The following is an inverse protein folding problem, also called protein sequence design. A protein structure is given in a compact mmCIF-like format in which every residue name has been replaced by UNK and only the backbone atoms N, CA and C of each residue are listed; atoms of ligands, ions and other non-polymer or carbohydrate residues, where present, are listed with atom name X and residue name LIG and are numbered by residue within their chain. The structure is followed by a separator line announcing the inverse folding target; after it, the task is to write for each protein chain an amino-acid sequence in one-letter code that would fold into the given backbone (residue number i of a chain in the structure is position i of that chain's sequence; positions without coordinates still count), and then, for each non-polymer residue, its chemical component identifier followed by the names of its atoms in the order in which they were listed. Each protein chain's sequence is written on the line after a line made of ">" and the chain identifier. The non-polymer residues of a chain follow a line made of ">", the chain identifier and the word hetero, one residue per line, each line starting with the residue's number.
data_IF_136014629160
#
_entry.id   IF_136014629160
#
_cell.length_a   1.000
_cell.length_b   1.000
_cell.length_c   1.000
_cell.angle_alpha   90.00
_cell.angle_beta   90.00
_cell.angle_gamma   90.00
#
_symmetry.space_group_name_H-M   'P 1'
#
loop_
_entity.id
_entity.type
_entity.pdbx_description
1 polymer ?
#
# COMPACT_ATOMS: atom_id res chain seq x y z
N UNK A 1 3.83 12.60 16.88
CA UNK A 1 3.63 11.63 16.65
C UNK A 1 5.07 10.93 16.77
N UNK A 2 5.16 10.21 17.59
CA UNK A 2 6.81 9.51 17.31
C UNK A 2 6.75 8.58 16.28
N UNK A 3 8.01 8.20 16.57
CA UNK A 3 8.51 7.36 15.45
C UNK A 3 7.92 5.77 15.38
N UNK A 4 8.01 5.38 16.90
CA UNK A 4 7.52 3.97 16.97
C UNK A 4 6.06 4.17 16.56
N UNK A 5 5.10 5.23 17.50
CA UNK A 5 3.84 5.06 16.82
C UNK A 5 3.69 4.80 15.58
N UNK A 6 3.50 5.53 14.37
CA UNK A 6 3.90 5.51 12.81
C UNK A 6 3.91 4.18 12.46
N UNK A 7 5.43 3.81 12.82
CA UNK A 7 5.81 2.27 12.33
C UNK A 7 5.06 1.02 12.71
N UNK A 8 4.29 1.11 14.31
CA UNK A 8 3.54 -0.16 14.96
C UNK A 8 2.10 0.50 14.28
N UNK A 9 1.50 1.61 14.17
CA UNK A 9 -0.11 1.76 13.65
C UNK A 9 -0.30 1.89 12.23
N UNK A 10 0.66 2.00 11.58
CA UNK A 10 0.27 1.88 10.15
C UNK A 10 0.01 1.05 9.23
N UNK A 11 -1.02 0.74 8.89
CA UNK A 11 -1.59 -0.29 8.32
C UNK A 11 -2.78 -0.33 6.80
N UNK A 12 -3.16 -0.96 6.28
CA UNK A 12 -3.63 -0.56 5.10
C UNK A 12 -5.06 0.07 5.21
N UNK A 13 -5.23 1.39 5.18
CA UNK A 13 -6.79 2.21 5.38
C UNK A 13 -7.50 2.34 4.41
N UNK A 14 -8.19 1.50 4.07
CA UNK A 14 -8.59 1.47 2.87
C UNK A 14 -10.20 1.91 2.95
N UNK A 15 -10.55 2.48 3.95
CA UNK A 15 -11.97 3.07 3.37
C UNK A 15 -11.49 4.58 4.75
N UNK A 16 -11.85 5.40 3.56
CA UNK A 16 -11.56 6.46 3.94
C UNK A 16 -12.41 8.01 3.51
N UNK A 17 -12.64 8.88 4.38
CA UNK A 17 -13.62 9.82 3.77
C UNK A 17 -13.34 10.19 2.56
N UNK A 18 -14.27 11.36 1.50
CA UNK A 18 -14.17 12.16 0.08
C UNK A 18 -13.49 13.50 0.50
N UNK A 19 -13.18 13.64 1.77
CA UNK A 19 -12.97 15.19 2.40
C UNK A 19 -11.26 15.25 1.85
N UNK A 20 -10.78 15.95 1.19
CA UNK A 20 -9.53 16.12 0.02
C UNK A 20 -9.08 16.81 1.07
N UNK A 21 -7.18 16.11 0.82
CA UNK A 21 -6.41 16.63 1.08
C UNK A 21 -5.98 17.77 1.01
N UNK A 22 -5.21 18.83 2.10
CA UNK A 22 -5.39 19.96 1.82
C UNK A 22 -3.23 19.71 1.45
N UNK A 23 -3.40 20.66 0.36
CA UNK A 23 -2.08 20.39 -0.83
C UNK A 23 -0.67 20.97 0.44
N UNK A 24 -0.83 21.48 1.28
CA UNK A 24 0.62 21.41 2.04
C UNK A 24 0.88 20.24 2.92
N UNK A 25 -0.37 19.16 3.34
CA UNK A 25 -0.32 18.24 3.55
C UNK A 25 0.19 17.23 2.72
N UNK A 26 -0.37 17.53 1.51
CA UNK A 26 0.33 16.22 0.29
C UNK A 26 1.70 17.15 -0.20
N UNK A 27 1.96 17.86 0.33
CA UNK A 27 3.55 18.52 0.14
C UNK A 27 4.28 17.90 0.92
N UNK A 28 3.80 17.65 2.40
CA UNK A 28 4.83 16.86 3.46
C UNK A 28 4.93 15.73 3.22
N UNK A 29 3.93 15.03 2.46
CA UNK A 29 4.25 13.55 2.12
C UNK A 29 4.69 13.42 0.97
N UNK A 30 4.83 14.60 0.20
CA UNK A 30 5.84 13.46 -0.98
C UNK A 30 7.66 14.45 -0.62
N UNK A 31 7.54 15.66 0.03
CA UNK A 31 8.79 15.82 0.59
C UNK A 31 9.22 14.69 1.60
N UNK A 32 8.41 13.94 2.50
CA UNK A 32 9.42 12.62 3.36
C UNK A 32 9.65 11.70 2.13
N UNK A 33 8.62 11.84 1.16
CA UNK A 33 9.32 9.99 0.18
C UNK A 33 10.47 10.72 -0.36
N UNK A 34 11.11 12.12 -1.39
CA UNK A 34 12.32 12.23 -1.66
C UNK A 34 13.40 12.11 -0.93
N UNK A 35 13.13 11.73 0.77
CA UNK A 35 14.20 11.65 1.74
C UNK A 35 14.59 10.06 1.85
N UNK A 36 13.83 9.30 0.96
CA UNK A 36 14.41 8.17 1.27
C UNK A 36 15.36 7.42 0.47
N UNK A 37 16.16 6.58 1.00
CA UNK A 37 17.51 6.21 0.43
C UNK A 37 17.29 5.78 -1.44
N UNK A 38 17.90 6.14 -1.58
CA UNK A 38 18.18 6.07 -3.51
C UNK A 38 19.86 4.86 -3.66
N UNK A 39 19.49 4.14 -4.90
CA UNK A 39 20.74 3.28 -5.20
C UNK A 39 21.54 4.34 -5.50
N UNK A 40 23.01 4.51 -5.21
CA UNK A 40 23.75 5.75 -5.62
C UNK A 40 22.98 7.37 -5.45
N UNK A 41 22.24 7.39 -4.58
CA UNK A 41 21.62 9.08 -4.91
C UNK A 41 21.34 9.13 -6.06
N UNK A 42 20.62 7.93 -6.74
CA UNK A 42 20.42 8.22 -8.35
C UNK A 42 19.12 9.11 -8.61
N UNK A 43 18.20 9.04 -7.57
CA UNK A 43 16.22 9.54 -7.55
C UNK A 43 15.68 9.35 -8.14
N UNK A 44 15.69 7.81 -9.33
CA UNK A 44 15.17 7.87 -11.13
C UNK A 44 14.03 7.16 -10.17
N UNK A 45 12.80 7.90 -9.78
CA UNK A 45 11.78 8.22 -9.36
C UNK A 45 10.72 9.26 -9.89
N UNK A 46 9.73 9.22 -10.12
CA UNK A 46 8.71 10.10 -10.45
C UNK A 46 7.12 9.57 -9.75
N UNK A 47 6.91 10.81 -8.82
CA UNK A 47 5.64 10.50 -7.77
C UNK A 47 4.16 11.38 -8.73
N UNK A 48 3.32 10.66 -8.94
CA UNK A 48 2.04 11.57 -9.94
C UNK A 48 1.13 11.53 -8.76
N UNK A 49 0.55 12.95 -8.16
CA UNK A 49 -0.53 12.29 -7.81
C UNK A 49 -2.00 12.59 -8.69
N UNK A 50 -2.74 11.96 -7.93
CA UNK A 50 -4.14 12.00 -9.02
C UNK A 50 -5.42 12.31 -7.50
N UNK A 51 -6.00 13.79 -8.07
CA UNK A 51 -7.06 13.67 -7.43
C UNK A 51 -8.20 14.07 -8.74
N UNK A 52 -8.08 13.98 -9.91
CA UNK A 52 -8.99 14.75 -10.97
C UNK A 52 -10.35 13.08 -10.87
N UNK A 53 -11.13 13.93 -11.28
CA UNK A 53 -12.40 13.22 -11.10
C UNK A 53 -12.23 12.06 -12.48
N UNK A 54 -12.50 13.06 -13.62
CA UNK A 54 -12.39 12.06 -14.75
C UNK A 54 -11.37 11.07 -14.93
N UNK A 55 -10.06 11.41 -14.65
CA UNK A 55 -8.84 10.15 -14.58
C UNK A 55 -9.60 9.38 -13.74
N UNK A 56 -9.75 9.33 -12.18
CA UNK A 56 -9.98 8.60 -11.15
C UNK A 56 -11.60 7.61 -12.06
N UNK A 57 -12.40 7.80 -12.68
CA UNK A 57 -13.34 7.45 -13.23
C UNK A 57 -13.15 6.32 -14.30
N UNK A 58 -12.13 6.85 -15.05
CA UNK A 58 -10.96 5.52 -16.07
C UNK A 58 -10.55 4.72 -15.62
N UNK A 59 -10.29 4.94 -14.23
CA UNK A 59 -8.99 3.99 -13.86
C UNK A 59 -9.72 2.89 -12.98
N UNK A 60 -10.98 3.40 -12.28
CA UNK A 60 -12.24 2.47 -11.89
C UNK A 60 -12.50 1.42 -12.19
N UNK A 61 -12.36 1.27 -13.55
CA UNK A 61 -13.29 -0.15 -13.89
C UNK A 61 -11.95 -1.32 -14.27
N UNK A 62 -10.93 -0.83 -14.15
CA UNK A 62 -9.48 -0.94 -14.62
C UNK A 62 -9.09 -1.85 -13.30
N UNK A 63 -9.16 -1.23 -12.04
CA UNK A 63 -9.25 -1.68 -10.73
C UNK A 63 -10.10 -2.40 -10.58
N UNK A 64 -11.46 -2.38 -10.59
CA UNK A 64 -12.44 -2.78 -10.48
C UNK A 64 -12.34 -4.39 -10.87
N UNK A 65 -11.83 -4.42 -12.40
CA UNK A 65 -11.16 -6.16 -13.45
C UNK A 65 -10.03 -6.45 -12.29
N UNK A 66 -9.51 -5.91 -12.28
CA UNK A 66 -8.59 -6.39 -11.50
C UNK A 66 -8.20 -6.79 -10.17
N UNK A 67 -8.83 -6.60 -9.69
CA UNK A 67 -9.68 -6.96 -7.99
C UNK A 67 -10.12 -8.17 -8.25
N UNK A 68 -11.16 -8.38 -9.32
CA UNK A 68 -11.82 -9.31 -9.82
C UNK A 68 -11.11 -10.65 -10.11
N UNK A 69 -10.03 -10.38 -11.01
CA UNK A 69 -9.09 -11.49 -11.29
C UNK A 69 -8.22 -11.94 -10.48
N UNK A 70 -7.77 -11.35 -9.10
CA UNK A 70 -7.18 -11.06 -8.30
C UNK A 70 -7.47 -12.45 -7.31
N UNK A 71 -9.11 -12.48 -6.98
CA UNK A 71 -10.15 -13.30 -6.67
C UNK A 71 -9.90 -14.50 -7.41
N UNK A 72 -10.48 -14.26 -8.56
CA UNK A 72 -10.43 -15.77 -9.08
C UNK A 72 -8.86 -16.44 -9.37
N UNK A 73 -7.78 -15.95 -9.49
CA UNK A 73 -6.74 -16.44 -10.14
C UNK A 73 -5.64 -16.56 -8.88
N UNK A 74 -4.99 -15.83 -8.11
CA UNK A 74 -3.70 -15.80 -7.09
C UNK A 74 -4.77 -16.03 -5.51
N UNK A 75 -5.76 -15.92 -5.12
CA UNK A 75 -6.37 -15.85 -4.18
C UNK A 75 -7.44 -16.97 -4.41
N UNK A 76 -7.68 -17.86 -5.12
CA UNK A 76 -8.66 -18.53 -5.40
C UNK A 76 -9.40 -19.49 -4.12
N UNK A 77 -7.92 -20.18 -4.09
CA UNK A 77 -7.65 -21.67 -3.21
C UNK A 77 -7.80 -20.78 -1.74
N UNK A 78 -7.92 -19.90 -1.39
CA UNK A 78 -7.52 -19.89 0.25
C UNK A 78 -8.58 -19.22 0.26
N UNK A 79 -10.37 -17.93 -0.61
CA UNK A 79 -11.00 -17.37 -0.34
C UNK A 79 -11.97 -18.91 -0.71
N UNK A 80 -12.07 -19.78 -1.56
CA UNK A 80 -12.54 -20.90 -1.50
C UNK A 80 -13.13 -21.68 -0.33
N UNK A 81 -11.85 -22.04 0.35
CA UNK A 81 -11.02 -22.37 1.91
C UNK A 81 -12.33 -21.27 2.50
N UNK A 82 -12.12 -20.94 2.35
CA UNK A 82 -12.31 -19.77 3.73
C UNK A 82 -14.09 -19.53 3.01
N UNK A 83 -14.69 -19.29 2.52
CA UNK A 83 -16.28 -19.83 2.09
C UNK A 83 -16.86 -21.14 2.37
N UNK A 84 -15.78 -22.60 2.30
CA UNK A 84 -16.46 -23.31 2.84
C UNK A 84 -16.37 -23.41 4.34
N UNK A 85 -15.27 -22.96 5.10
CA UNK A 85 -15.13 -22.80 6.66
C UNK A 85 -15.28 -21.67 7.29
N UNK A 86 -16.30 -20.46 7.26
CA UNK A 86 -16.77 -19.40 7.54
C UNK A 86 -16.18 -19.13 8.82
N UNK A 87 -16.45 -20.17 9.62
CA UNK A 87 -16.45 -19.59 11.36
C UNK A 87 -14.78 -20.07 11.71
N UNK A 88 -13.83 -20.44 11.34
CA UNK A 88 -12.66 -20.88 11.14
C UNK A 88 -11.90 -19.31 11.71
N UNK A 89 -10.81 -19.36 12.35
CA UNK A 89 -10.01 -18.45 12.98
C UNK A 89 -9.76 -17.12 11.27
N UNK A 90 -8.46 -18.02 10.57
CA UNK A 90 -8.11 -17.97 9.63
C UNK A 90 -9.16 -17.31 8.54
N UNK A 91 -9.77 -17.99 8.30
CA UNK A 91 -10.90 -17.72 7.51
C UNK A 91 -11.45 -16.75 7.34
N UNK A 92 -11.88 -16.44 8.77
CA UNK A 92 -12.39 -14.40 9.20
C UNK A 92 -11.31 -13.49 8.85
N UNK A 93 -10.66 -13.42 9.21
CA UNK A 93 -9.32 -12.72 9.07
C UNK A 93 -9.36 -12.34 7.04
N UNK A 94 -9.24 -13.97 6.46
CA UNK A 94 -9.24 -13.79 5.11
C UNK A 94 -10.51 -13.28 4.48
N UNK A 95 -11.59 -13.32 4.57
CA UNK A 95 -12.68 -12.78 4.33
C UNK A 95 -12.90 -11.30 4.89
N UNK A 96 -12.41 -11.24 5.80
CA UNK A 96 -12.32 -9.60 6.13
C UNK A 96 -11.21 -8.99 5.45
N UNK A 97 -9.94 -9.16 5.65
CA UNK A 97 -8.98 -8.91 4.11
C UNK A 97 -10.06 -8.66 2.63
N UNK A 98 -10.77 -9.79 2.00
CA UNK A 98 -11.05 -9.63 1.18
C UNK A 98 -12.42 -8.36 1.07
N UNK A 99 -13.14 -8.76 2.04
CA UNK A 99 -14.34 -7.21 2.03
C UNK A 99 -13.66 -6.13 1.87
N UNK A 100 -12.43 -5.90 2.78
CA UNK A 100 -11.56 -4.71 2.80
C UNK A 100 -11.47 -4.03 1.66
N UNK A 101 -10.81 -5.49 0.58
CA UNK A 101 -10.39 -4.87 -0.43
C UNK A 101 -11.26 -4.76 -1.53
N UNK A 102 -12.04 -5.35 -1.46
CA UNK A 102 -13.25 -5.13 -2.06
C UNK A 102 -14.04 -3.83 -2.47
N UNK A 103 -13.94 -3.31 -0.74
CA UNK A 103 -14.48 -2.06 -0.84
C UNK A 103 -13.86 -0.76 -1.09
N UNK A 104 -13.07 -1.17 -1.36
CA UNK A 104 -11.49 0.03 -2.29
C UNK A 104 -11.77 -0.46 -3.59
N UNK A 105 -11.84 -0.87 -4.20
CA UNK A 105 -12.53 -1.35 -5.66
C UNK A 105 -13.87 -0.51 -6.01
N UNK A 106 -14.67 -1.07 -5.40
CA UNK A 106 -16.35 -0.44 -5.29
C UNK A 106 -16.05 1.05 -4.66
N UNK A 107 -15.19 1.78 -4.33
CA UNK A 107 -15.29 2.75 -3.76
C UNK A 107 -13.84 3.61 -4.31
N UNK A 108 -13.17 3.13 -5.28
CA UNK A 108 -11.97 3.72 -6.36
C UNK A 108 -12.27 5.20 -6.68
N UNK A 109 -13.56 5.66 -6.91
CA UNK A 109 -13.55 7.18 -7.49
C UNK A 109 -13.80 8.06 -6.11
N UNK A 110 -14.21 7.52 -5.13
CA UNK A 110 -14.53 8.28 -4.01
C UNK A 110 -13.25 9.03 -2.86
N UNK A 111 -12.28 7.83 -3.11
CA UNK A 111 -10.85 8.38 -2.79
C UNK A 111 -10.36 9.60 -2.85
N UNK A 112 -9.72 10.59 -1.97
CA UNK A 112 -9.66 12.27 -2.10
C UNK A 112 -8.31 12.02 -3.13
N UNK A 113 -7.62 11.00 -2.95
CA UNK A 113 -6.25 11.50 -3.40
C UNK A 113 -5.36 9.90 -3.51
N UNK A 114 -4.88 9.83 -4.80
CA UNK A 114 -3.88 8.71 -5.10
C UNK A 114 -2.55 9.07 -5.46
N UNK A 115 -1.57 8.39 -5.03
CA UNK A 115 -0.09 8.45 -5.30
C UNK A 115 0.21 7.33 -6.36
N UNK A 116 0.57 7.57 -7.37
CA UNK A 116 1.41 6.33 -9.01
C UNK A 116 3.09 6.64 -8.31
N UNK A 117 3.29 5.74 -7.82
CA UNK A 117 5.02 6.02 -8.01
C UNK A 117 5.66 5.07 -9.21
N UNK A 118 6.19 6.17 -9.52
CA UNK A 118 7.11 5.78 -10.92
C UNK A 118 8.92 5.30 -10.45
N UNK A 119 9.21 4.54 -10.96
CA UNK A 119 11.14 4.29 -11.09
C UNK A 119 11.46 3.95 -12.64
N UNK A 120 12.82 4.18 -12.54
CA UNK A 120 13.54 3.90 -13.62
C UNK A 120 14.79 2.92 -13.52
N UNK A 121 15.06 1.49 -13.51
CA UNK A 121 16.70 1.09 -13.22
C UNK A 121 16.26 1.24 -11.56
N UNK A 122 15.33 0.19 -10.96
CA UNK A 122 15.09 -0.40 -9.64
C UNK A 122 14.50 -1.75 -9.96
N UNK A 123 15.39 -2.58 -10.38
CA UNK A 123 14.53 -4.31 -10.80
C UNK A 123 13.86 -4.47 -9.36
N UNK A 124 14.70 -3.91 -8.32
CA UNK A 124 14.59 -5.12 -6.73
C UNK A 124 13.54 -4.21 -6.04
N UNK A 125 13.10 -2.86 -6.44
CA UNK A 125 12.28 -1.73 -5.59
C UNK A 125 13.10 -1.48 -4.12
N UNK A 126 14.44 -1.51 -4.28
CA UNK A 126 15.05 -1.06 -3.31
C UNK A 126 15.09 0.60 -2.94
N UNK A 127 15.10 1.08 -3.88
CA UNK A 127 14.66 2.43 -3.65
C UNK A 127 13.17 2.99 -3.72
N UNK A 128 12.69 2.81 -4.75
CA UNK A 128 11.17 3.09 -4.91
C UNK A 128 10.35 2.72 -3.79
N UNK A 129 10.34 1.31 -3.17
CA UNK A 129 9.57 1.51 -2.35
C UNK A 129 10.04 1.62 -0.94
N UNK A 130 10.95 2.21 -0.45
CA UNK A 130 11.27 2.78 0.74
C UNK A 130 10.68 4.24 0.90
N UNK A 131 10.51 4.85 -0.14
CA UNK A 131 9.92 6.15 -0.72
C UNK A 131 8.90 6.41 -0.50
N UNK A 132 8.56 5.52 -1.12
CA UNK A 132 6.70 5.28 -0.85
C UNK A 132 6.30 4.67 0.51
N UNK A 133 7.22 4.20 1.16
CA UNK A 133 7.02 3.96 3.24
C UNK A 133 6.84 4.49 3.75
N UNK A 134 7.76 5.72 3.16
CA UNK A 134 8.37 6.90 4.08
C UNK A 134 7.37 8.05 3.75
N UNK A 135 6.35 8.35 2.55
CA UNK A 135 5.25 8.66 2.00
C UNK A 135 4.07 8.38 2.98
N UNK A 136 3.64 7.04 3.04
CA UNK A 136 2.88 5.82 3.97
C UNK A 136 3.06 7.00 5.52
N UNK A 137 4.33 6.95 5.84
CA UNK A 137 4.76 7.17 7.26
C UNK A 137 4.05 8.70 7.63
N UNK A 138 4.60 9.49 6.91
CA UNK A 138 3.99 10.91 6.55
C UNK A 138 2.93 11.55 6.38
N UNK A 139 1.89 10.45 5.86
CA UNK A 139 1.04 10.59 5.56
C UNK A 139 -0.04 10.23 6.92
N UNK A 140 0.74 9.26 7.75
CA UNK A 140 0.10 8.63 9.18
C UNK A 140 0.54 9.51 9.67
N UNK A 141 1.66 10.48 10.28
CA UNK A 141 1.68 11.79 11.03
C UNK A 141 1.13 12.72 11.14
N UNK A 142 0.30 13.26 9.41
CA UNK A 142 -0.69 14.29 8.97
C UNK A 142 -2.34 13.40 9.61
N UNK A 143 -2.62 12.43 9.86
CA UNK A 143 -3.84 11.62 10.12
C UNK A 143 -4.42 10.94 8.87
N UNK A 144 -3.74 10.99 8.07
CA UNK A 144 -3.94 10.35 6.82
C UNK A 144 -4.00 8.62 6.57
N UNK A 145 -4.58 8.66 6.03
CA UNK A 145 -4.57 7.08 6.37
C UNK A 145 -3.83 6.67 4.89
N UNK A 146 -3.24 5.23 4.76
CA UNK A 146 -3.09 4.87 3.36
C UNK A 146 -2.81 3.29 2.83
N UNK A 147 -3.37 3.27 1.42
CA UNK A 147 -3.02 1.23 1.24
C UNK A 147 -2.67 1.33 -0.04
N UNK A 148 -1.17 0.78 0.26
CA UNK A 148 -0.31 0.32 -1.12
C UNK A 148 -1.12 -1.10 -1.49
N UNK A 149 -1.55 -0.54 -3.05
CA UNK A 149 -1.86 -1.82 -4.04
C UNK A 149 -0.86 -1.81 -4.97
N UNK A 150 -0.80 -3.16 -5.73
CA UNK A 150 -0.48 -3.31 -7.09
C UNK A 150 -0.92 -3.48 -8.08
N UNK A 151 -2.52 -3.33 -8.09
CA UNK A 151 -3.16 -4.47 -8.94
C UNK A 151 -3.08 -3.69 -10.48
N UNK A 152 -3.28 -2.35 -10.49
CA UNK A 152 -3.15 -1.41 -11.93
C UNK A 152 -1.76 -1.70 -12.68
N UNK A 153 -0.65 -2.07 -11.59
CA UNK A 153 0.68 -2.51 -12.14
C UNK A 153 0.97 -3.94 -12.86
N UNK A 154 0.25 -4.92 -11.92
CA UNK A 154 0.12 -6.28 -12.68
C UNK A 154 -1.01 -6.55 -13.76
N UNK A 155 -1.98 -5.88 -14.09
CA UNK A 155 -3.15 -6.36 -14.56
C UNK A 155 -3.73 -5.32 -16.02
N UNK A 156 -2.84 -3.67 -15.50
CA UNK A 156 -3.53 -2.40 -16.84
C UNK A 156 -2.36 -2.20 -16.60
N UNK A 157 -1.08 -2.37 -16.97
CA UNK A 157 0.01 -0.98 -16.55
C UNK A 157 -0.28 -0.23 -17.92
N UNK A 158 -0.71 -1.12 -19.18
CA UNK A 158 -0.58 0.41 -20.37
C UNK A 158 -1.57 0.99 -20.14
N UNK A 159 -2.86 1.07 -20.33
CA UNK A 159 -3.87 1.56 -19.85
C UNK A 159 -3.90 2.74 -18.78
N UNK A 160 -3.36 2.23 -17.88
CA UNK A 160 -3.44 2.78 -16.67
C UNK A 160 -1.83 4.09 -17.44
N UNK A 161 -1.36 3.64 -18.08
CA UNK A 161 0.05 4.65 -18.48
C UNK A 161 -0.75 5.85 -19.12
N UNK A 162 -1.40 5.49 -20.42
CA UNK A 162 -2.51 5.92 -20.45
C UNK A 162 -2.88 7.01 -20.47
N UNK A 163 -3.86 6.58 -19.67
CA UNK A 163 -5.10 7.09 -18.72
C UNK A 163 -4.17 8.41 -17.83
N UNK A 164 -3.16 7.99 -17.29
CA UNK A 164 -2.04 9.19 -16.33
C UNK A 164 -1.79 9.69 -17.55
N UNK A 165 -1.06 9.72 -19.17
CA UNK A 165 -0.34 10.30 -19.55
C UNK A 165 1.06 9.87 -19.45
N UNK A 166 1.66 8.54 -19.24
CA UNK A 166 3.20 8.32 -18.62
C UNK A 166 3.32 7.97 -19.99
N UNK A 167 4.89 8.57 -20.40
CA UNK A 167 5.75 8.41 -22.01
C UNK A 167 5.86 7.50 -21.67
N UNK A 168 5.54 6.16 -22.88
CA UNK A 168 5.85 4.75 -22.84
C UNK A 168 7.48 4.67 -23.06
N UNK A 169 8.10 5.30 -23.93
CA UNK A 169 9.51 4.95 -24.66
C UNK A 169 10.83 5.64 -23.71
N UNK A 170 10.07 6.34 -22.14
CA UNK A 170 11.13 6.18 -21.26
C UNK A 170 11.31 5.12 -20.16
N UNK A 171 10.86 4.04 -20.35
CA UNK A 171 11.63 2.97 -19.68
C UNK A 171 10.64 3.09 -17.97
N UNK A 172 9.83 3.97 -18.10
CA UNK A 172 8.98 4.28 -16.72
C UNK A 172 8.56 2.77 -15.92
N UNK A 173 8.74 2.35 -14.92
CA UNK A 173 7.55 1.44 -14.08
C UNK A 173 6.79 1.82 -13.35
N UNK A 174 5.80 1.12 -13.68
CA UNK A 174 4.84 1.96 -11.98
C UNK A 174 4.86 1.07 -10.86
N UNK A 175 5.14 1.14 -9.95
CA UNK A 175 5.64 0.82 -8.52
C UNK A 175 4.62 0.33 -7.54
N UNK A 176 3.31 0.36 -7.88
CA UNK A 176 2.08 0.29 -7.33
C UNK A 176 1.28 1.75 -7.54
N UNK A 177 0.04 1.79 -6.83
CA UNK A 177 -0.94 2.84 -6.65
C UNK A 177 -0.99 2.91 -4.87
N UNK A 178 -0.79 3.83 -4.50
CA UNK A 178 -0.99 4.29 -3.13
C UNK A 178 -2.83 4.98 -3.16
N UNK A 179 -3.85 4.70 -2.23
CA UNK A 179 -5.21 5.58 -1.77
C UNK A 179 -4.83 6.53 -0.68
N UNK A 180 -4.83 7.68 -0.40
CA UNK A 180 -4.65 8.09 0.91
C UNK A 180 -6.21 9.02 0.88
N UNK A 181 -6.33 9.23 2.71
CA UNK A 181 -7.64 9.69 2.71
C UNK A 181 -7.76 10.10 4.44
N UNK A 182 -8.58 10.60 5.10
CA UNK A 182 -8.65 10.63 6.59
C UNK A 182 -9.35 9.19 6.61
N UNK A 183 -9.29 8.39 7.34
CA UNK A 183 -9.86 7.30 7.77
C UNK A 183 -11.00 7.38 8.46
N UNK A 184 -11.98 6.29 8.16
CA UNK A 184 -13.48 5.79 8.83
C UNK A 184 -13.26 5.07 10.30
N UNK A 185 -12.08 4.26 9.79
CA UNK A 185 -11.44 3.44 11.08
C UNK A 185 -10.48 4.17 12.13
N UNK A 186 -10.27 3.49 13.41
CA UNK A 186 -9.65 3.66 14.41
C UNK A 186 -7.77 3.42 14.28
N UNK A 187 -6.92 4.07 14.46
CA UNK A 187 -5.62 3.52 14.34
C UNK A 187 -5.72 2.35 15.33
N UNK A 188 -4.58 1.73 14.90
CA UNK A 188 -4.20 0.80 16.00
C UNK A 188 -2.90 -0.12 15.74
N UNK A 189 -2.29 -1.28 16.51
CA UNK A 189 -1.29 -2.01 16.24
C UNK A 189 -1.63 -3.26 15.39
N UNK A 190 -0.89 -3.15 14.14
CA UNK A 190 -1.91 -4.73 13.20
C UNK A 190 -1.04 -5.64 13.93
N UNK A 191 -1.43 -7.04 14.15
CA UNK A 191 -1.04 -8.11 13.93
C UNK A 191 -0.08 -8.63 13.43
N UNK A 192 0.95 -9.13 13.89
CA UNK A 192 2.52 -9.52 13.28
C UNK A 192 2.94 -10.93 13.89
N UNK A 193 3.32 -11.62 12.92
CA UNK A 193 3.95 -12.66 13.39
C UNK A 193 5.50 -11.81 14.36
N UNK A 194 5.72 -12.49 15.63
CA UNK A 194 6.59 -12.22 16.61
C UNK A 194 8.09 -12.30 15.62
N UNK A 195 8.86 -11.20 16.07
CA UNK A 195 9.91 -11.01 15.76
C UNK A 195 11.10 -12.32 15.33
N UNK A 196 11.02 -12.95 16.64
CA UNK A 196 11.89 -14.16 16.69
C UNK A 196 11.35 -15.16 15.58
N UNK A 197 10.12 -15.03 15.63
CA UNK A 197 9.80 -16.41 14.74
C UNK A 197 10.22 -16.01 13.17
N UNK A 198 10.60 -15.09 12.76
CA UNK A 198 10.66 -14.85 11.32
C UNK A 198 12.34 -14.43 11.41
N UNK A 199 13.59 -14.42 11.91
CA UNK A 199 14.20 -14.16 12.48
C UNK A 199 15.57 -15.07 12.83
N UNK A 200 16.40 -14.96 12.25
CA UNK A 200 17.48 -15.99 12.55
C UNK A 200 19.27 -15.12 12.52
N UNK A 201 20.12 -15.90 13.08
CA UNK A 201 21.10 -15.34 13.68
C UNK A 201 22.54 -16.04 12.74
N UNK A 202 23.22 -15.59 11.75
CA UNK A 202 24.48 -15.71 11.17
C UNK A 202 23.85 -16.82 10.29
N UNK A 203 23.11 -18.28 10.65
CA UNK A 203 22.81 -19.18 9.54
C UNK A 203 21.35 -18.95 9.20
N UNK A 204 20.98 -19.54 8.23
CA UNK A 204 19.30 -20.05 8.19
C UNK A 204 19.00 -20.84 8.68
N UNK A 205 17.99 -20.49 9.66
CA UNK A 205 17.29 -21.81 10.70
C UNK A 205 17.82 -21.67 11.72
N UNK A 206 19.26 -20.40 12.54
CA UNK A 206 19.31 -20.91 13.60
C UNK A 206 18.68 -19.86 14.53
N UNK A 207 18.48 -19.94 15.88
CA UNK A 207 18.33 -19.31 16.70
C UNK A 207 18.67 -17.84 16.91
N UNK A 208 17.73 -16.69 17.03
CA UNK A 208 18.12 -15.38 17.00
C UNK A 208 18.64 -14.79 18.06
N UNK A 209 18.60 -15.75 18.99
CA UNK A 209 19.40 -15.49 20.72
C UNK A 209 18.37 -14.42 21.39
N UNK A 210 17.19 -14.06 20.82
CA UNK A 210 15.82 -13.67 21.72
C UNK A 210 14.75 -14.07 21.80
N UNK A 211 13.74 -13.21 22.49
CA UNK A 211 12.45 -13.71 22.36
C UNK A 211 11.77 -12.10 22.45
N UNK A 212 10.62 -11.90 21.98
CA UNK A 212 9.60 -10.84 21.81
C UNK A 212 8.25 -11.47 21.48
N UNK A 213 7.72 -12.07 22.69
CA UNK A 213 6.41 -12.76 21.82
C UNK A 213 4.46 -11.17 21.77
N UNK A 214 4.87 -10.18 22.37
CA UNK A 214 4.45 -9.26 22.61
C UNK A 214 5.06 -7.91 21.62
N UNK A 215 4.55 -6.91 20.91
CA UNK A 215 5.32 -5.72 20.68
C UNK A 215 5.54 -4.79 21.47
N UNK A 216 7.07 -4.68 21.14
CA UNK A 216 7.95 -4.16 21.98
C UNK A 216 7.10 -2.18 22.13
N UNK A 217 6.04 -1.69 21.66
CA UNK A 217 5.47 -0.37 21.44
C UNK A 217 3.77 -0.85 21.46
N UNK A 218 2.96 -0.16 22.16
CA UNK A 218 3.26 0.65 22.91
C UNK A 218 3.48 0.03 24.49
N UNK A 219 4.43 0.43 25.18
CA UNK A 219 5.28 -0.37 26.24
C UNK A 219 4.40 0.38 27.20
#
# INVERSE_FOLDING_TARGET
>A
MDLHEALYTTRAMRRVKTDPIPIDVQARILDAAVHAPSGGNQQNWRFLLLDDADKKAALAPLYQHAMGELWKTIYKDQIDAAHANPDLPESIQVLKVQRSAQWLADHFEDVPLYLFPFCQYDPTGGSIYPAVWSAMLAARAEGVGSCLTALLQFFHPTETFEILGVPEDQGWILSGTVSFGYPTGTWGVGTRRPSHDVSYRNTWGSDVGFLVPEPLWPS
#
